data_IF_879483475105
#
_entry.id   IF_879483475105
#
_cell.length_a   1.000
_cell.length_b   1.000
_cell.length_c   1.000
_cell.angle_alpha   90.00
_cell.angle_beta   90.00
_cell.angle_gamma   90.00
#
_symmetry.space_group_name_H-M   'P 1'
#
loop_
_entity.id
_entity.type
_entity.pdbx_description
1 polymer ?
#
# COMPACT_ATOMS: atom_id res chain seq x y z
N UNK A 1 25.23 -5.20 2.87
CA UNK A 1 24.36 -5.05 3.87
C UNK A 1 23.83 -4.38 3.99
N UNK A 2 22.09 -4.57 3.31
CA UNK A 2 21.49 -3.55 2.38
C UNK A 2 20.17 -3.86 3.49
N UNK A 3 20.07 -3.29 4.42
CA UNK A 3 18.67 -3.90 5.57
C UNK A 3 16.70 -3.37 5.17
N UNK A 4 16.94 -3.90 4.04
CA UNK A 4 15.19 -2.78 3.36
C UNK A 4 14.48 -3.74 3.11
N UNK A 5 14.15 -5.03 3.41
CA UNK A 5 13.24 -6.12 3.17
C UNK A 5 12.89 -6.85 4.45
N UNK A 6 12.47 -6.60 5.15
CA UNK A 6 12.27 -7.01 6.71
C UNK A 6 11.24 -7.20 7.15
N UNK A 7 9.75 -7.00 5.85
CA UNK A 7 8.65 -6.59 6.32
C UNK A 7 7.85 -7.74 6.25
N UNK A 8 7.33 -8.38 7.21
CA UNK A 8 6.74 -9.45 7.09
C UNK A 8 4.93 -9.70 6.69
N UNK A 9 4.88 -10.29 5.68
CA UNK A 9 3.18 -10.47 4.94
C UNK A 9 3.02 -11.37 5.95
N UNK A 10 1.43 -10.74 6.94
CA UNK A 10 0.52 -11.40 7.62
C UNK A 10 -0.73 -11.62 7.09
N UNK A 11 -1.15 -12.78 6.63
CA UNK A 11 -2.08 -12.90 6.84
C UNK A 11 -2.60 -15.04 7.53
N UNK A 12 -3.11 -14.88 8.70
CA UNK A 12 -4.20 -16.30 9.11
C UNK A 12 -2.76 -17.69 8.46
N UNK A 13 -2.08 -17.15 8.64
CA UNK A 13 -1.33 -18.80 9.00
C UNK A 13 -1.38 -19.17 10.00
N UNK A 14 -1.50 -20.62 10.31
CA UNK A 14 -1.01 -21.41 11.49
C UNK A 14 0.42 -21.09 12.02
N UNK A 15 0.70 -21.01 13.33
CA UNK A 15 1.61 -20.89 14.32
C UNK A 15 2.50 -21.97 13.39
N UNK A 16 3.60 -21.30 12.54
CA UNK A 16 4.59 -22.59 11.91
C UNK A 16 3.94 -23.21 10.53
N UNK A 17 4.10 -22.62 9.72
CA UNK A 17 3.67 -22.93 8.28
C UNK A 17 4.67 -23.34 7.56
N UNK A 18 4.74 -24.21 7.28
CA UNK A 18 5.97 -24.50 5.67
C UNK A 18 4.94 -23.99 4.78
N UNK A 19 5.71 -23.63 3.82
CA UNK A 19 5.67 -22.60 2.38
C UNK A 19 6.46 -23.59 1.15
N UNK A 20 5.88 -23.53 -0.02
CA UNK A 20 6.08 -24.20 -0.64
C UNK A 20 5.83 -23.35 -2.33
N UNK A 21 6.93 -22.83 -2.67
CA UNK A 21 7.00 -21.71 -3.83
C UNK A 21 6.91 -22.70 -5.17
N UNK A 22 5.57 -22.19 -6.33
CA UNK A 22 5.45 -22.64 -7.44
C UNK A 22 5.40 -21.82 -7.91
N UNK A 23 6.21 -21.80 -8.96
CA UNK A 23 6.41 -21.10 -10.19
C UNK A 23 6.50 -22.00 -11.19
N UNK A 24 6.67 -20.83 -12.59
CA UNK A 24 7.65 -21.78 -13.86
C UNK A 24 8.44 -22.76 -13.70
N UNK A 25 8.44 -23.91 -14.14
CA UNK A 25 9.36 -25.16 -14.04
C UNK A 25 10.51 -24.80 -14.58
N UNK A 26 11.02 -23.63 -15.64
CA UNK A 26 12.18 -22.96 -15.88
C UNK A 26 13.39 -22.13 -15.06
N UNK A 27 12.28 -21.88 -14.49
CA UNK A 27 12.78 -20.79 -13.09
C UNK A 27 13.01 -21.16 -11.81
N UNK A 28 14.42 -22.02 -12.17
CA UNK A 28 14.69 -23.19 -11.11
C UNK A 28 15.38 -22.15 -9.80
N UNK A 29 14.98 -20.85 -9.58
CA UNK A 29 15.10 -19.94 -8.21
C UNK A 29 14.05 -19.76 -7.74
N UNK A 30 13.02 -20.16 -8.53
CA UNK A 30 11.42 -20.30 -7.43
C UNK A 30 10.78 -21.41 -7.64
N UNK A 31 11.38 -22.25 -8.52
CA UNK A 31 10.21 -23.10 -8.71
C UNK A 31 10.64 -24.31 -7.44
N UNK A 32 9.85 -24.83 -6.67
CA UNK A 32 10.01 -26.13 -5.80
C UNK A 32 10.89 -25.76 -4.50
N UNK A 33 11.44 -24.13 -4.65
CA UNK A 33 11.80 -23.71 -3.45
C UNK A 33 10.84 -23.40 -2.03
N UNK A 34 11.17 -24.06 -1.25
CA UNK A 34 10.50 -24.49 -0.03
C UNK A 34 11.56 -23.99 1.40
N UNK A 35 10.50 -23.58 2.43
CA UNK A 35 10.74 -22.86 3.78
C UNK A 35 10.07 -23.02 5.20
N UNK A 36 10.47 -22.21 5.88
CA UNK A 36 9.05 -21.84 6.83
C UNK A 36 9.52 -20.26 7.29
N UNK A 37 7.87 -20.20 7.41
CA UNK A 37 7.42 -19.14 7.68
C UNK A 37 6.85 -19.00 9.48
N UNK A 38 7.60 -18.44 10.50
CA UNK A 38 6.67 -18.12 11.48
C UNK A 38 6.03 -16.89 11.81
N UNK A 39 4.14 -17.57 11.74
CA UNK A 39 3.69 -15.95 12.09
C UNK A 39 3.44 -16.31 13.73
N UNK A 40 3.92 -14.67 13.71
CA UNK A 40 3.96 -14.37 15.39
C UNK A 40 2.71 -13.05 15.98
N UNK A 41 2.11 -13.12 17.36
CA UNK A 41 0.77 -12.50 17.51
C UNK A 41 1.65 -11.08 17.33
N UNK A 42 0.74 -10.25 16.36
CA UNK A 42 0.99 -9.07 16.57
C UNK A 42 1.08 -8.03 17.57
N UNK A 43 1.90 -7.09 17.97
CA UNK A 43 1.83 -6.53 18.62
C UNK A 43 1.98 -4.76 18.85
N UNK A 44 1.82 -4.31 17.37
CA UNK A 44 1.69 -2.94 17.44
C UNK A 44 0.52 -2.57 17.21
N UNK A 45 0.23 -1.58 16.60
CA UNK A 45 -0.97 -0.31 17.29
C UNK A 45 -2.12 -0.78 16.48
N UNK A 46 -1.81 -1.06 14.64
CA UNK A 46 -3.08 -0.62 13.42
C UNK A 46 -3.95 -1.49 13.61
N UNK A 47 -5.24 -1.22 13.76
CA UNK A 47 -6.32 -1.78 14.01
C UNK A 47 -6.77 -2.73 13.49
N UNK A 48 -6.15 -2.54 12.19
CA UNK A 48 -6.60 -3.72 10.87
C UNK A 48 -5.53 -5.12 11.02
N UNK A 49 -4.66 -5.19 11.35
CA UNK A 49 -3.88 -6.18 11.57
C UNK A 49 -4.05 -6.83 13.49
N UNK A 50 -5.14 -5.91 13.82
CA UNK A 50 -5.35 -6.81 15.60
C UNK A 50 -7.12 -7.13 15.60
N UNK A 51 -7.40 -6.90 14.65
CA UNK A 51 -9.06 -6.95 14.14
C UNK A 51 -9.30 -7.81 12.79
N UNK A 52 -8.08 -7.83 12.46
CA UNK A 52 -8.28 -8.32 10.59
C UNK A 52 -9.05 -7.65 9.69
N UNK A 53 -9.25 -8.36 8.42
CA UNK A 53 -9.64 -7.60 7.36
C UNK A 53 -10.97 -6.69 7.10
N UNK A 54 -11.31 -5.49 7.03
CA UNK A 54 -12.80 -5.04 6.89
C UNK A 54 -13.45 -6.04 5.52
N UNK A 55 -14.90 -5.95 6.32
CA UNK A 55 -15.83 -6.63 5.80
C UNK A 55 -17.14 -6.83 5.97
N UNK A 56 -18.28 -6.58 5.27
CA UNK A 56 -19.57 -6.43 5.34
C UNK A 56 -20.01 -7.20 6.91
N UNK A 57 -20.95 -6.46 7.56
CA UNK A 57 -21.58 -7.08 9.00
C UNK A 57 -22.52 -8.08 8.28
N UNK A 58 -22.52 -8.78 9.54
CA UNK A 58 -23.66 -9.42 9.63
C UNK A 58 -25.45 -9.41 8.73
N UNK A 59 -25.66 -9.00 8.81
CA UNK A 59 -26.84 -7.74 8.60
C UNK A 59 -26.38 -6.84 7.26
N UNK A 60 -25.14 -7.11 6.64
CA UNK A 60 -24.75 -5.89 5.33
C UNK A 60 -25.25 -4.96 5.59
N UNK A 61 -25.53 -3.78 6.52
CA UNK A 61 -25.67 -2.76 6.57
C UNK A 61 -24.68 -1.34 6.85
N UNK A 62 -23.22 -1.84 7.51
CA UNK A 62 -22.23 -1.48 7.60
C UNK A 62 -21.23 -2.71 8.04
N UNK A 63 -19.73 -1.83 7.98
CA UNK A 63 -18.42 -2.46 7.38
C UNK A 63 -17.99 -2.81 9.47
N UNK A 64 -17.57 -3.73 9.37
CA UNK A 64 -16.57 -4.31 10.94
C UNK A 64 -15.40 -4.74 10.13
N UNK A 65 -14.22 -4.90 11.09
CA UNK A 65 -13.31 -5.70 11.23
C UNK A 65 -13.86 -6.89 10.95
N UNK A 66 -12.83 -8.11 10.93
CA UNK A 66 -12.98 -9.61 10.72
C UNK A 66 -14.00 -10.05 12.25
N UNK A 67 -13.04 -9.38 13.53
CA UNK A 67 -13.63 -9.80 14.67
C UNK A 67 -15.10 -9.47 14.77
N UNK A 68 -15.55 -8.27 14.11
CA UNK A 68 -17.06 -8.07 14.17
C UNK A 68 -17.03 -6.76 14.79
N UNK A 69 -15.96 -5.85 15.64
CA UNK A 69 -15.98 -4.70 15.90
C UNK A 69 -16.14 -3.68 14.64
N UNK A 70 -17.23 -2.95 15.08
CA UNK A 70 -17.60 -1.86 14.11
C UNK A 70 -16.35 -1.26 13.45
N UNK A 71 -16.16 -0.60 12.12
CA UNK A 71 -15.32 0.10 11.36
C UNK A 71 -16.13 0.79 11.07
N UNK A 72 -15.83 2.03 11.43
CA UNK A 72 -16.20 3.74 10.82
C UNK A 72 -15.25 4.31 9.42
N UNK A 73 -15.99 4.11 8.38
CA UNK A 73 -15.79 4.45 7.55
C UNK A 73 -15.48 6.49 6.98
N UNK A 74 -14.45 6.41 7.45
CA UNK A 74 -14.53 8.54 7.58
C UNK A 74 -13.34 8.53 6.55
N UNK A 75 -14.13 8.62 4.96
CA UNK A 75 -13.16 8.73 3.93
C UNK A 75 -12.76 10.64 3.46
N UNK A 76 -11.53 10.35 3.11
CA UNK A 76 -10.49 11.59 2.27
C UNK A 76 -10.36 11.44 0.78
N UNK A 77 -10.99 12.24 -0.15
CA UNK A 77 -10.39 12.42 -1.31
C UNK A 77 -9.26 12.82 -1.80
N UNK A 78 -8.48 11.86 -2.55
CA UNK A 78 -7.08 12.05 -2.69
C UNK A 78 -6.76 12.25 -4.08
N UNK A 79 -7.47 12.37 -4.88
CA UNK A 79 -7.17 11.55 -6.57
C UNK A 79 -5.88 11.58 -6.49
N UNK A 80 -4.64 12.97 -6.56
CA UNK A 80 -3.60 13.00 -7.31
C UNK A 80 -2.43 11.92 -6.12
N UNK A 81 -3.06 10.84 -5.07
CA UNK A 81 -2.28 10.60 -3.87
C UNK A 81 -1.26 9.88 -4.89
N UNK A 82 -1.01 8.98 -5.74
CA UNK A 82 -0.02 8.44 -6.26
C UNK A 82 0.62 8.95 -7.32
N UNK A 83 0.32 10.39 -7.65
CA UNK A 83 1.19 10.82 -8.92
C UNK A 83 2.01 12.19 -8.76
N UNK A 84 2.54 12.50 -9.44
CA UNK A 84 3.95 13.55 -8.92
C UNK A 84 3.86 14.56 -9.46
N UNK A 85 2.39 15.31 -9.62
CA UNK A 85 1.54 15.97 -8.67
C UNK A 85 1.32 16.80 -7.23
N UNK A 86 1.60 15.27 -6.50
CA UNK A 86 1.55 15.25 -5.09
C UNK A 86 2.94 14.51 -4.89
N UNK A 87 3.92 15.65 -4.73
CA UNK A 87 5.39 15.22 -4.17
C UNK A 87 5.75 14.46 -3.11
N UNK A 88 6.27 13.67 -3.12
CA UNK A 88 6.46 13.07 -1.73
C UNK A 88 7.24 13.48 -0.61
N UNK A 89 8.52 14.14 -1.24
CA UNK A 89 9.79 14.64 -0.67
C UNK A 89 9.89 15.96 -1.02
N UNK A 90 9.03 16.43 -1.15
CA UNK A 90 9.26 18.60 -1.60
C UNK A 90 7.41 18.76 -1.43
N UNK A 91 7.35 20.31 -0.97
CA UNK A 91 6.49 20.94 -0.68
C UNK A 91 6.46 21.98 -1.58
N UNK A 92 5.42 22.49 -1.23
CA UNK A 92 5.21 24.02 -2.54
C UNK A 92 4.49 25.18 -1.54
N UNK A 93 4.34 24.26 -0.01
CA UNK A 93 3.92 25.23 0.78
C UNK A 93 5.01 25.05 1.85
N UNK A 94 5.20 26.14 2.39
CA UNK A 94 6.47 26.59 3.79
C UNK A 94 6.40 25.60 4.60
N UNK A 95 4.70 25.47 4.92
CA UNK A 95 4.03 24.46 6.44
C UNK A 95 4.17 23.23 6.44
N UNK A 96 4.62 23.34 4.94
CA UNK A 96 5.45 21.30 4.92
C UNK A 96 6.17 21.16 4.25
N UNK A 97 6.93 19.95 5.20
CA UNK A 97 8.22 19.40 4.16
C UNK A 97 8.11 18.40 2.86
N UNK A 98 7.07 18.26 2.50
CA UNK A 98 6.25 17.11 1.79
C UNK A 98 4.91 17.41 1.40
N UNK A 99 4.50 17.16 0.78
CA UNK A 99 2.72 17.17 -0.39
C UNK A 99 2.18 16.29 0.94
N UNK A 100 2.82 15.23 -0.19
CA UNK A 100 2.28 13.93 0.64
C UNK A 100 2.01 13.83 1.84
N UNK A 101 2.92 14.05 2.63
CA UNK A 101 3.09 13.83 4.02
C UNK A 101 2.22 14.48 4.70
N UNK A 102 2.29 15.40 4.83
CA UNK A 102 1.47 16.95 5.47
C UNK A 102 -0.49 17.08 5.44
N UNK A 103 -0.38 16.20 3.97
CA UNK A 103 -1.60 16.02 4.15
C UNK A 103 -1.88 14.67 4.66
N UNK A 104 -1.39 13.75 4.57
CA UNK A 104 -1.26 12.56 5.72
C UNK A 104 -1.59 12.88 6.99
N UNK A 105 -0.53 13.45 7.60
CA UNK A 105 -0.72 13.45 8.86
C UNK A 105 -2.40 14.53 8.97
N UNK A 106 -2.45 15.59 8.10
CA UNK A 106 -3.26 16.31 8.44
C UNK A 106 -4.63 15.55 8.66
N UNK A 107 -4.95 14.65 7.65
CA UNK A 107 -6.58 13.75 7.67
C UNK A 107 -6.05 12.65 8.70
N UNK A 108 -5.36 12.65 9.57
CA UNK A 108 -5.25 11.81 10.73
C UNK A 108 -5.68 12.44 11.76
N UNK A 109 -4.99 13.49 11.95
CA UNK A 109 -5.76 14.80 12.97
C UNK A 109 -7.13 14.79 13.38
N UNK A 110 -7.78 15.16 11.77
CA UNK A 110 -8.80 15.03 11.95
C UNK A 110 -9.66 13.50 11.63
N UNK A 111 -9.41 12.51 12.12
CA UNK A 111 -9.93 11.34 11.94
C UNK A 111 -10.08 10.21 11.40
N UNK A 112 -9.52 10.90 9.88
CA UNK A 112 -10.09 10.45 8.45
C UNK A 112 -9.56 8.59 8.78
N UNK A 113 -10.43 8.22 8.57
CA UNK A 113 -9.94 6.15 8.92
C UNK A 113 -9.60 5.33 7.15
N UNK A 114 -10.44 6.22 6.20
CA UNK A 114 -10.23 5.86 4.91
C UNK A 114 -9.35 7.01 3.90
N UNK A 115 -8.64 6.52 3.24
CA UNK A 115 -7.44 7.49 1.97
C UNK A 115 -7.60 6.73 0.57
N UNK A 116 -8.64 7.32 0.23
CA UNK A 116 -8.64 7.47 -1.31
C UNK A 116 -7.89 8.00 -2.57
N UNK A 117 -7.26 7.18 -3.29
CA UNK A 117 -6.43 7.50 -4.40
C UNK A 117 -6.59 7.10 -5.45
N UNK A 118 -6.28 7.79 -6.94
CA UNK A 118 -6.41 6.77 -7.94
C UNK A 118 -4.50 6.52 -8.52
N UNK A 119 -4.67 5.29 -8.59
CA UNK A 119 -3.58 4.44 -8.78
C UNK A 119 -2.46 5.09 -10.09
N UNK A 120 -3.87 5.94 -11.21
CA UNK A 120 -3.47 5.90 -12.71
C UNK A 120 -3.77 7.93 -12.83
N UNK A 121 -3.91 8.16 -12.21
CA UNK A 121 -4.19 9.38 -11.75
C UNK A 121 -3.48 10.45 -13.03
N UNK A 122 -4.24 11.52 -14.14
CA UNK A 122 -3.77 11.88 -14.71
C UNK A 122 -4.64 13.54 -15.33
N UNK A 123 -4.15 14.53 -14.38
CA UNK A 123 -4.42 15.64 -14.50
C UNK A 123 -3.82 16.54 -15.80
N UNK A 124 -3.26 15.68 -17.36
CA UNK A 124 -2.96 16.70 -18.22
C UNK A 124 -1.19 17.15 -17.50
N UNK A 125 -0.81 16.63 -16.24
CA UNK A 125 0.41 17.40 -16.14
C UNK A 125 1.88 17.01 -16.54
N UNK A 126 1.65 15.80 -16.98
CA UNK A 126 3.06 15.06 -17.44
C UNK A 126 2.87 14.03 -18.54
N UNK A 127 1.30 14.19 -19.40
CA UNK A 127 1.30 13.28 -20.26
C UNK A 127 0.87 11.80 -20.49
N UNK A 128 0.60 11.25 -21.03
CA UNK A 128 0.51 9.62 -20.85
C UNK A 128 2.09 8.95 -20.94
N UNK A 129 1.98 7.83 -20.20
CA UNK A 129 1.41 7.52 -18.57
C UNK A 129 1.33 8.17 -17.67
N UNK A 130 0.46 7.51 -16.51
CA UNK A 130 0.61 8.49 -15.46
C UNK A 130 1.84 8.55 -14.94
N UNK A 131 2.38 9.27 -14.13
CA UNK A 131 3.50 9.43 -13.56
C UNK A 131 4.15 9.41 -12.10
N UNK A 132 4.75 9.26 -11.12
CA UNK A 132 5.41 9.79 -9.96
C UNK A 132 6.76 9.67 -10.11
N UNK A 133 7.49 9.91 -9.04
CA UNK A 133 9.25 9.95 -8.63
C UNK A 133 10.01 8.86 -9.03
N UNK A 134 8.72 7.96 -9.26
CA UNK A 134 9.76 6.43 -10.09
C UNK A 134 9.62 6.42 -11.90
N UNK A 135 8.66 7.43 -11.92
CA UNK A 135 8.76 7.71 -13.42
C UNK A 135 7.52 7.40 -13.84
N UNK A 136 7.64 6.78 -15.40
CA UNK A 136 6.05 6.99 -16.17
C UNK A 136 5.11 5.19 -15.48
N UNK A 137 4.32 4.92 -15.20
CA UNK A 137 3.56 3.45 -14.79
C UNK A 137 4.04 2.14 -15.89
N UNK A 138 4.48 2.58 -16.82
CA UNK A 138 4.51 1.52 -17.81
C UNK A 138 5.43 2.44 -18.69
N UNK A 139 6.97 1.19 -19.23
CA UNK A 139 7.62 1.67 -19.76
C UNK A 139 7.52 2.12 -21.43
N UNK A 140 8.14 2.54 -22.39
CA UNK A 140 7.88 2.88 -23.28
C UNK A 140 6.85 2.14 -24.13
N UNK A 141 5.02 2.44 -24.09
CA UNK A 141 4.06 1.98 -24.83
C UNK A 141 4.23 0.58 -24.55
N UNK A 142 4.48 -0.05 -23.58
CA UNK A 142 4.06 -1.11 -23.00
C UNK A 142 2.78 -1.49 -21.75
N UNK A 143 1.96 -0.60 -22.44
CA UNK A 143 0.75 -0.51 -21.00
C UNK A 143 0.29 -1.66 -20.91
N UNK A 144 0.43 -2.08 -19.69
CA UNK A 144 -0.24 -3.47 -18.57
C UNK A 144 0.65 -4.98 -19.23
N UNK A 145 1.72 -4.54 -19.97
CA UNK A 145 2.55 -5.72 -20.13
C UNK A 145 4.13 -5.15 -19.42
N UNK A 146 4.21 -4.36 -19.52
CA UNK A 146 5.68 -3.92 -19.41
C UNK A 146 5.89 -2.60 -18.23
N UNK A 147 5.87 -3.24 -17.01
CA UNK A 147 5.60 -2.22 -15.75
C UNK A 147 6.95 -1.70 -15.78
N UNK A 148 7.01 -0.28 -15.33
CA UNK A 148 7.97 0.05 -14.74
C UNK A 148 8.00 -0.02 -12.99
N UNK A 149 9.16 -0.76 -12.11
CA UNK A 149 8.73 -1.39 -10.94
C UNK A 149 9.09 0.15 -10.36
N UNK A 150 10.24 1.08 -10.62
CA UNK A 150 10.29 2.53 -9.90
C UNK A 150 9.02 3.23 -9.57
N UNK A 151 8.13 3.10 -10.20
CA UNK A 151 6.31 3.54 -10.48
C UNK A 151 6.05 3.18 -9.50
N UNK A 152 5.83 1.81 -9.06
CA UNK A 152 5.33 0.48 -8.04
C UNK A 152 5.55 0.70 -6.99
N UNK A 153 7.54 1.01 -6.70
CA UNK A 153 8.18 1.08 -5.69
C UNK A 153 7.77 2.64 -4.62
N UNK A 154 7.47 3.33 -5.99
CA UNK A 154 6.98 4.53 -5.16
C UNK A 154 5.68 5.02 -4.68
N UNK A 155 4.51 4.11 -5.36
CA UNK A 155 3.34 3.65 -4.25
C UNK A 155 3.46 2.79 -3.28
N UNK A 156 4.56 2.01 -3.24
CA UNK A 156 4.60 1.12 -1.82
C UNK A 156 5.00 2.15 -0.84
N UNK A 157 6.05 2.97 -0.67
CA UNK A 157 6.57 3.85 -0.17
C UNK A 157 5.51 4.98 0.53
N UNK A 158 4.75 5.48 -0.36
CA UNK A 158 3.81 5.81 0.13
C UNK A 158 3.05 5.18 0.94
N UNK A 159 2.20 3.99 0.22
CA UNK A 159 0.94 3.11 1.03
C UNK A 159 1.92 2.99 2.68
N UNK A 160 3.53 2.31 2.64
CA UNK A 160 4.33 2.08 3.73
C UNK A 160 4.22 3.21 4.30
N UNK A 161 4.10 4.64 4.17
CA UNK A 161 4.15 6.13 4.89
C UNK A 161 2.85 6.31 5.66
N UNK A 162 1.60 5.90 4.60
CA UNK A 162 -0.18 5.69 5.62
C UNK A 162 0.62 4.27 7.06
N UNK A 163 0.72 3.06 6.19
CA UNK A 163 0.79 2.20 7.31
C UNK A 163 1.55 2.38 8.66
N UNK A 164 2.70 3.59 8.57
CA UNK A 164 2.86 3.82 9.57
C UNK A 164 2.73 4.73 10.38
N UNK A 165 1.32 4.93 10.35
CA UNK A 165 0.67 5.87 11.10
C UNK A 165 -0.57 5.13 12.15
#
# INVERSE_FOLDING_TARGET
MNPLYDRECTYICAPNGGFTGHGDANDSGLNNQTGLITCIPYTGKLSIYQHGFIKPSANNRYLTYADGIPFYWLGDTHWSGFNIAERFNESNDIRFTSMFKGMIDRRLEQGCTVWKAETFANNNEQGNPARNEGGPAWNNGGFFIDLNPGFWQNIDQRIEYLASK
#
